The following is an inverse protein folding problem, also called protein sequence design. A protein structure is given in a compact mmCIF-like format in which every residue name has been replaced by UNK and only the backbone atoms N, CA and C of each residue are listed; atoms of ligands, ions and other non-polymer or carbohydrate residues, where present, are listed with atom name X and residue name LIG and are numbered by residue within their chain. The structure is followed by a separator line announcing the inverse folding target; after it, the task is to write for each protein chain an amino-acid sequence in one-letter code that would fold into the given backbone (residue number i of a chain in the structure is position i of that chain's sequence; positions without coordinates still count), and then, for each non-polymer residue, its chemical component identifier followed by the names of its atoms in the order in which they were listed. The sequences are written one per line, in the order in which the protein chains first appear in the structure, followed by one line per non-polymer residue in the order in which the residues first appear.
data_IF_512300416600
#
_entry.id   IF_512300416600
#
_cell.length_a   1.000
_cell.length_b   1.000
_cell.length_c   1.000
_cell.angle_alpha   90.00
_cell.angle_beta   90.00
_cell.angle_gamma   90.00
#
_symmetry.space_group_name_H-M   'P 1'
#
loop_
_entity.id
_entity.type
_entity.pdbx_description
1 polymer ?
#
# COMPACT_ATOMS: atom_id res chain seq x y z
N UNK A 1 -4.94 -7.60 15.19
CA UNK A 1 -4.80 -6.39 16.06
C UNK A 1 -5.98 -5.89 15.30
N UNK A 2 -7.01 -5.20 15.63
CA UNK A 2 -7.93 -4.22 15.28
C UNK A 2 -7.94 -2.92 15.96
N UNK A 3 -8.38 -1.86 14.81
CA UNK A 3 -8.67 -0.56 14.96
C UNK A 3 -9.76 -0.03 14.70
N UNK A 4 -10.76 0.56 15.39
CA UNK A 4 -11.71 1.48 15.02
C UNK A 4 -11.45 2.52 14.74
N UNK A 5 -12.02 3.31 13.58
CA UNK A 5 -12.23 4.09 12.59
C UNK A 5 -12.91 4.74 12.68
N UNK A 6 -13.65 5.42 12.83
CA UNK A 6 -14.73 6.58 12.50
C UNK A 6 -14.70 7.81 11.46
N UNK A 7 -13.48 8.51 11.95
CA UNK A 7 -13.56 9.77 11.06
C UNK A 7 -12.28 9.78 10.54
N UNK A 8 -11.66 10.35 9.04
CA UNK A 8 -10.80 10.41 8.44
C UNK A 8 -9.34 10.56 9.42
N UNK A 9 -10.04 11.78 10.03
CA UNK A 9 -9.01 12.38 11.08
C UNK A 9 -8.68 11.58 12.14
N UNK A 10 -8.65 9.99 12.46
CA UNK A 10 -8.29 9.35 13.08
C UNK A 10 -7.41 8.18 12.29
N UNK A 11 -7.04 8.18 10.76
CA UNK A 11 -6.59 7.20 10.19
C UNK A 11 -4.80 7.40 10.51
N UNK A 12 -4.19 8.55 11.15
CA UNK A 12 -3.19 9.27 11.17
C UNK A 12 -2.94 8.05 12.05
N UNK A 13 -3.75 7.31 13.36
CA UNK A 13 -3.54 6.69 14.38
C UNK A 13 -3.61 5.39 13.95
N UNK A 14 -4.62 4.96 12.92
CA UNK A 14 -4.35 3.63 12.22
C UNK A 14 -2.84 3.27 11.71
N UNK A 15 -2.32 4.32 10.75
CA UNK A 15 -1.01 4.18 10.31
C UNK A 15 0.00 4.02 11.07
N UNK A 16 -0.36 4.53 12.12
CA UNK A 16 1.04 4.59 13.12
C UNK A 16 0.90 3.21 14.37
N UNK A 17 -0.31 2.57 14.09
CA UNK A 17 -0.42 1.26 14.85
C UNK A 17 -0.09 0.11 13.98
N UNK A 18 -0.35 0.37 13.12
CA UNK A 18 0.10 -0.73 11.60
C UNK A 18 1.45 -0.27 11.40
N UNK A 19 2.10 0.63 11.46
CA UNK A 19 3.53 0.93 11.62
C UNK A 19 4.43 0.26 12.64
N UNK A 20 3.82 0.64 14.14
CA UNK A 20 4.62 0.36 14.88
C UNK A 20 3.95 -1.61 15.12
N UNK A 21 3.21 -2.29 14.58
CA UNK A 21 3.02 -3.93 14.56
C UNK A 21 3.90 -4.08 13.69
N UNK A 22 3.93 -3.59 12.42
CA UNK A 22 4.64 -4.20 11.41
C UNK A 22 6.02 -3.99 11.30
N UNK A 23 6.77 -2.77 12.32
CA UNK A 23 8.21 -3.18 12.42
C UNK A 23 8.65 -2.84 11.50
N UNK A 24 9.84 -4.03 10.68
CA UNK A 24 10.51 -3.77 9.07
C UNK A 24 10.09 -4.11 8.13
N UNK A 25 8.70 -4.77 8.16
CA UNK A 25 7.62 -4.97 7.45
C UNK A 25 7.25 -3.84 6.25
N UNK A 26 7.34 -4.03 5.35
CA UNK A 26 7.31 -2.80 4.06
C UNK A 26 5.94 -3.11 3.34
N UNK A 27 6.09 -4.40 2.78
CA UNK A 27 4.67 -4.88 2.16
C UNK A 27 3.38 -4.89 2.44
N UNK A 28 2.46 -4.28 2.27
CA UNK A 28 0.48 -4.39 2.69
C UNK A 28 -0.05 -4.45 1.95
N UNK A 29 -0.80 -5.88 2.00
CA UNK A 29 -1.68 -6.56 1.26
C UNK A 29 -3.29 -5.51 1.72
N UNK A 30 -3.85 -4.87 1.61
CA UNK A 30 -4.93 -4.34 1.61
C UNK A 30 -6.10 -5.41 0.74
N UNK A 31 -7.03 -5.30 1.93
CA UNK A 31 -8.60 -5.85 1.14
C UNK A 31 -9.46 -5.56 2.17
N UNK A 32 -10.62 -5.43 1.41
CA UNK A 32 -12.25 -4.60 1.71
C UNK A 32 -12.70 -5.06 1.32
N UNK A 33 -14.03 -4.39 0.99
CA UNK A 33 -15.33 -4.45 -0.36
C UNK A 33 -15.14 -2.80 -0.94
N UNK A 34 -15.45 -2.71 -2.21
CA UNK A 34 -15.57 -1.36 -2.85
C UNK A 34 -16.39 -0.70 -2.29
N UNK A 35 -15.19 0.47 -1.87
CA UNK A 35 -15.66 1.96 -1.24
C UNK A 35 -15.27 1.39 0.17
N UNK A 36 -14.45 0.05 0.61
CA UNK A 36 -14.55 0.38 2.41
C UNK A 36 -13.60 1.26 2.49
N UNK A 37 -13.10 2.04 1.74
CA UNK A 37 -11.77 3.43 2.13
C UNK A 37 -10.18 3.07 2.25
N UNK A 38 -9.85 1.72 1.01
CA UNK A 38 -8.24 1.21 1.16
C UNK A 38 -7.68 2.23 0.59
N UNK A 39 -8.17 3.15 -0.29
CA UNK A 39 -7.33 4.33 -1.00
C UNK A 39 -7.26 5.27 0.00
N UNK A 40 -8.22 5.74 0.56
CA UNK A 40 -8.31 6.47 1.76
C UNK A 40 -7.29 6.11 2.99
N UNK A 41 -6.80 4.80 2.83
CA UNK A 41 -6.20 4.34 3.84
C UNK A 41 -4.26 4.95 3.26
N UNK A 42 -4.43 4.30 1.88
CA UNK A 42 -3.11 5.17 1.18
C UNK A 42 -3.00 6.51 1.67
N UNK A 43 -3.94 7.22 1.05
CA UNK A 43 -3.73 8.87 1.15
C UNK A 43 -3.19 8.91 2.58
N UNK A 44 -3.95 8.23 3.90
CA UNK A 44 -3.48 8.39 5.30
C UNK A 44 -1.79 8.25 5.53
N UNK A 45 -1.09 7.51 4.88
CA UNK A 45 -0.13 6.40 4.99
C UNK A 45 1.09 6.99 4.25
N UNK A 46 1.09 7.95 2.88
CA UNK A 46 1.48 8.50 2.42
C UNK A 46 1.48 10.07 2.68
N UNK A 47 0.49 10.23 3.85
CA UNK A 47 0.55 11.37 4.46
C UNK A 47 1.37 11.82 5.78
N UNK A 48 1.71 10.54 6.09
CA UNK A 48 2.14 10.33 7.51
C UNK A 48 4.10 10.51 7.10
N UNK A 49 4.44 9.79 6.24
CA UNK A 49 5.25 10.24 5.13
C UNK A 49 5.74 11.27 5.05
N UNK A 50 4.59 12.50 5.18
CA UNK A 50 5.10 13.40 4.25
C UNK A 50 4.84 14.18 2.54
N UNK A 51 4.64 12.81 1.86
CA UNK A 51 4.42 12.76 0.57
C UNK A 51 3.34 14.49 0.33
N UNK A 52 3.70 15.14 -0.54
CA UNK A 52 3.31 16.06 -1.21
C UNK A 52 2.37 16.17 -2.05
N UNK A 53 2.55 14.98 -2.96
CA UNK A 53 2.10 14.92 -4.18
C UNK A 53 0.45 14.53 -3.75
N UNK A 54 -0.43 14.82 -5.11
CA UNK A 54 -1.75 13.96 -5.04
C UNK A 54 -2.04 12.51 -4.61
N UNK A 55 -2.24 11.53 -3.71
CA UNK A 55 -2.50 10.44 -4.05
C UNK A 55 -3.81 10.40 -4.64
N UNK A 56 -3.79 9.08 -5.47
CA UNK A 56 -5.00 9.01 -6.22
C UNK A 56 -4.74 7.33 -6.51
N UNK A 57 -6.17 6.48 -6.41
CA UNK A 57 -5.98 5.41 -6.82
C UNK A 57 -5.45 5.36 -8.65
N UNK A 58 -4.39 4.07 -8.64
CA UNK A 58 -4.01 3.96 -9.71
C UNK A 58 -4.88 2.82 -10.73
N UNK A 59 -6.09 3.09 -10.45
CA UNK A 59 -6.94 2.01 -11.13
C UNK A 59 -6.85 1.80 -12.76
N UNK A 60 -6.23 2.85 -13.34
CA UNK A 60 -5.99 2.71 -14.53
C UNK A 60 -4.37 2.37 -15.10
N UNK A 61 -3.31 3.26 -14.10
CA UNK A 61 -1.66 3.35 -14.07
C UNK A 61 -1.75 2.01 -13.73
N UNK A 62 -2.60 1.02 -12.86
CA UNK A 62 -2.21 -0.22 -12.13
C UNK A 62 -1.22 0.32 -11.06
N UNK A 63 0.35 0.87 -11.04
CA UNK A 63 1.28 1.20 -10.30
C UNK A 63 0.93 2.94 -9.80
N UNK A 64 0.91 3.45 -9.19
CA UNK A 64 1.57 4.27 -8.51
C UNK A 64 2.88 4.71 -7.27
N UNK A 65 3.74 5.53 -7.98
CA UNK A 65 5.28 5.38 -7.19
C UNK A 65 4.85 7.30 -6.52
N UNK A 66 5.46 7.15 -5.06
CA UNK A 66 5.35 8.22 -4.33
C UNK A 66 6.68 8.72 -3.60
N UNK A 67 7.20 9.70 -3.61
CA UNK A 67 8.88 10.15 -2.90
C UNK A 67 8.66 10.75 -1.52
N UNK A 68 9.21 10.15 -0.60
CA UNK A 68 9.71 11.53 0.65
C UNK A 68 10.89 10.80 1.13
N UNK A 69 11.11 12.03 1.99
CA UNK A 69 12.60 12.36 2.73
C UNK A 69 12.54 11.40 4.13
N UNK A 70 13.62 11.11 4.56
CA UNK A 70 13.58 10.51 5.72
C UNK A 70 14.31 11.46 6.28
N UNK A 71 14.31 11.33 7.50
CA UNK A 71 15.08 12.11 8.89
C UNK A 71 16.85 12.69 8.43
N UNK A 72 17.34 10.85 7.73
CA UNK A 72 18.65 11.91 7.23
C UNK A 72 18.75 12.13 5.78
N UNK A 73 17.56 12.48 5.29
CA UNK A 73 17.77 13.31 4.09
C UNK A 73 17.67 12.41 2.97
N UNK A 74 17.53 10.74 3.24
CA UNK A 74 17.49 9.33 1.64
C UNK A 74 15.93 9.35 1.70
N UNK A 75 16.23 9.50 -0.01
CA UNK A 75 14.94 9.25 -0.42
C UNK A 75 14.59 8.09 -0.60
N UNK A 76 13.15 7.86 -0.57
CA UNK A 76 12.36 6.95 0.05
C UNK A 76 10.86 6.60 -1.31
N UNK A 77 10.57 5.34 -1.22
CA UNK A 77 9.56 5.33 -2.14
C UNK A 77 8.52 4.90 -1.38
N UNK A 78 6.81 5.24 -2.15
CA UNK A 78 5.66 4.40 -1.75
C UNK A 78 5.54 3.61 -2.93
N UNK A 79 5.29 2.38 -3.00
CA UNK A 79 4.31 2.04 -3.69
C UNK A 79 3.33 1.74 -3.95
N UNK A 80 2.02 2.39 -4.35
CA UNK A 80 0.80 1.58 -4.66
C UNK A 80 0.00 1.24 -5.99
N UNK A 81 -0.08 -0.01 -5.30
CA UNK A 81 -0.82 -1.28 -6.61
C UNK A 81 -2.39 -1.26 -6.57
N UNK A 82 -3.11 -0.92 -7.60
CA UNK A 82 -4.88 -1.42 -7.48
C UNK A 82 -4.94 -2.17 -8.73
N UNK A 83 -4.84 -3.89 -8.38
CA UNK A 83 -4.76 -4.82 -9.35
C UNK A 83 -6.63 -4.98 -8.97
N UNK A 84 -7.67 -4.20 -8.51
CA UNK A 84 -8.83 -4.50 -9.02
C UNK A 84 -9.42 -4.59 -10.68
N UNK A 85 -8.51 -4.32 -11.10
CA UNK A 85 -8.73 -4.37 -13.05
C UNK A 85 -7.74 -5.37 -13.97
N UNK A 86 -7.37 -6.03 -12.96
CA UNK A 86 -6.19 -7.31 -13.46
C UNK A 86 -6.90 -8.25 -13.57
N UNK A 87 -6.86 -9.18 -14.80
CA UNK A 87 -7.85 -10.16 -15.03
C UNK A 87 -7.26 -11.62 -15.09
N UNK A 88 -5.48 -11.49 -15.43
CA UNK A 88 -4.66 -12.60 -14.84
C UNK A 88 -3.51 -12.17 -14.28
N UNK A 89 -2.91 -13.45 -13.67
CA UNK A 89 -1.60 -13.03 -12.88
C UNK A 89 0.05 -12.90 -14.10
N UNK A 90 -0.48 -13.39 -15.32
CA UNK A 90 0.18 -13.18 -16.87
C UNK A 90 0.37 -11.46 -17.04
N UNK A 91 -0.51 -10.74 -16.77
CA UNK A 91 -0.84 -9.30 -16.94
C UNK A 91 -0.37 -8.31 -15.86
N UNK A 92 -0.10 -9.01 -14.19
CA UNK A 92 0.48 -8.86 -13.28
C UNK A 92 1.54 -9.11 -13.65
N UNK A 93 2.74 -10.44 -14.12
CA UNK A 93 3.94 -9.99 -14.40
C UNK A 93 4.43 -9.36 -15.16
N UNK A 94 3.69 -9.12 -16.87
CA UNK A 94 4.04 -8.61 -17.49
C UNK A 94 4.45 -6.41 -17.08
N UNK A 95 3.74 -6.27 -15.81
CA UNK A 95 3.73 -4.90 -15.13
C UNK A 95 5.02 -4.89 -14.70
N UNK A 96 5.35 -6.17 -14.14
CA UNK A 96 6.92 -6.23 -13.49
C UNK A 96 6.46 -6.17 -11.82
N UNK A 97 5.33 -7.22 -11.42
CA UNK A 97 4.69 -6.57 -10.24
C UNK A 97 5.59 -7.32 -9.01
N UNK A 98 6.70 -8.05 -9.46
CA UNK A 98 7.64 -9.00 -8.54
C UNK A 98 8.85 -7.82 -7.88
N UNK A 99 9.35 -6.78 -8.69
CA UNK A 99 10.18 -5.88 -9.27
C UNK A 99 10.03 -4.99 -7.58
N UNK A 100 8.50 -4.21 -7.54
CA UNK A 100 7.77 -4.26 -6.56
C UNK A 100 7.55 -4.97 -4.73
N UNK A 101 6.95 -6.26 -5.37
CA UNK A 101 6.94 -7.06 -3.94
C UNK A 101 8.52 -7.43 -3.40
N UNK A 102 9.99 -7.49 -3.85
CA UNK A 102 10.73 -7.43 -3.50
C UNK A 102 12.17 -6.60 -3.50
N UNK A 103 11.49 -4.85 -3.53
CA UNK A 103 12.20 -4.24 -3.39
C UNK A 103 12.13 -4.07 -1.69
N UNK A 104 13.12 -2.90 -1.37
CA UNK A 104 13.05 -2.55 0.02
C UNK A 104 12.21 -0.99 0.08
N UNK A 105 11.13 -0.89 -0.86
CA UNK A 105 10.64 0.47 -0.46
C UNK A 105 9.25 -0.28 0.02
N UNK A 106 8.37 0.88 0.53
CA UNK A 106 7.07 0.60 0.89
C UNK A 106 6.75 -0.24 -0.22
N UNK A 107 5.34 -0.91 -0.19
CA UNK A 107 4.00 -1.16 -1.24
C UNK A 107 3.00 -1.40 -0.83
N UNK A 108 2.05 -1.06 -0.94
CA UNK A 108 0.64 -0.85 -0.77
C UNK A 108 -0.03 -1.50 -1.71
N UNK A 109 -0.98 -2.66 -1.75
CA UNK A 109 -1.62 -3.50 -2.40
C UNK A 109 -3.18 -3.43 -2.18
N UNK A 110 -3.79 -2.88 -3.17
CA UNK A 110 -5.04 -2.50 -3.24
C UNK A 110 -5.82 -4.02 -4.01
N UNK A 111 -6.47 -4.99 -3.59
CA UNK A 111 -6.84 -6.04 -4.28
C UNK A 111 -6.20 -7.06 -4.92
N UNK A 112 -5.26 -7.60 -3.57
CA UNK A 112 -3.75 -8.62 -3.90
C UNK A 112 -4.28 -10.00 -4.23
N UNK A 113 -5.68 -10.49 -4.45
CA UNK A 113 -6.06 -11.58 -4.85
C UNK A 113 -5.49 -12.10 -5.81
N UNK A 114 -5.35 -11.67 -6.99
CA UNK A 114 -4.93 -12.40 -8.52
C UNK A 114 -2.76 -12.49 -8.16
N UNK A 115 -2.58 -11.51 -7.26
CA UNK A 115 -1.03 -12.15 -7.02
C UNK A 115 -1.02 -12.80 -5.72
N UNK A 116 -2.28 -13.33 -4.91
CA UNK A 116 -1.95 -14.10 -3.82
C UNK A 116 -0.46 -15.11 -3.42
N UNK A 117 -0.44 -15.73 -4.77
CA UNK A 117 0.85 -16.75 -4.81
C UNK A 117 1.77 -16.33 -4.91
N UNK A 118 2.01 -14.79 -5.40
CA UNK A 118 3.58 -14.18 -5.58
C UNK A 118 4.17 -13.26 -4.15
N UNK A 119 3.19 -13.40 -3.30
CA UNK A 119 3.36 -12.33 -2.22
C UNK A 119 4.38 -13.02 -1.16
N UNK A 120 5.23 -12.37 -0.84
CA UNK A 120 6.25 -12.89 -0.01
C UNK A 120 5.66 -12.79 1.49
N UNK A 121 6.54 -13.59 2.13
CA UNK A 121 6.07 -14.08 3.63
C UNK A 121 6.17 -13.19 4.80
N UNK A 122 7.08 -11.76 4.57
CA UNK A 122 6.95 -11.16 5.13
C UNK A 122 5.65 -10.34 4.60
N UNK A 123 4.61 -10.18 4.30
CA UNK A 123 3.58 -9.22 3.43
C UNK A 123 2.59 -9.18 5.02
N UNK A 124 2.08 -8.07 5.24
CA UNK A 124 1.36 -7.73 6.44
C UNK A 124 0.10 -7.55 5.56
N UNK A 125 -0.71 -8.03 6.15
CA UNK A 125 -2.37 -7.92 5.20
C UNK A 125 -3.19 -7.59 6.27
N UNK A 126 -3.74 -6.55 5.62
CA UNK A 126 -4.63 -5.39 6.36
C UNK A 126 -6.10 -5.34 5.63
N UNK A 127 -6.94 -5.55 6.06
CA UNK A 127 -8.46 -5.93 6.11
C UNK A 127 -8.95 -4.16 6.88
N UNK A 128 -9.67 -3.63 5.86
CA UNK A 128 -10.25 -2.76 6.19
C UNK A 128 -12.18 -3.01 5.77
#
# INVERSE_FOLDING_TARGET
MEIAVHQENELPKAVEALLAFAQNKKKFALTGDLGAGKTTFVQAFCRHFNVREKVTSPTYSLVNEYTFLEENGQEQLIHHLDLYRLETLEEAQEIGIEEYLYDEYYCLIEWPGLIAGLLPENVVHVKI
#
